data_IF_830962294209
#
_entry.id   IF_830962294209
#
_cell.length_a   1.000
_cell.length_b   1.000
_cell.length_c   1.000
_cell.angle_alpha   90.00
_cell.angle_beta   90.00
_cell.angle_gamma   90.00
#
_symmetry.space_group_name_H-M   'P 1'
#
loop_
_entity.id
_entity.type
_entity.pdbx_description
1 polymer ?
#
# COMPACT_ATOMS: atom_id res chain seq x y z
N UNK A 1 1.20 -70.30 -48.82
CA UNK A 1 1.51 -68.80 -48.48
C UNK A 1 0.82 -68.54 -47.62
N UNK A 2 1.60 -67.77 -46.24
CA UNK A 2 1.61 -67.21 -45.35
C UNK A 2 2.28 -66.12 -44.78
N UNK A 3 1.25 -65.19 -44.30
CA UNK A 3 1.75 -63.74 -43.81
C UNK A 3 2.52 -63.97 -42.91
N UNK A 4 2.74 -62.18 -43.12
CA UNK A 4 4.24 -61.71 -42.38
C UNK A 4 3.80 -61.65 -40.97
N UNK A 5 4.89 -60.94 -40.20
CA UNK A 5 4.67 -60.13 -38.90
C UNK A 5 5.79 -59.37 -38.73
N UNK A 6 5.71 -58.23 -39.11
CA UNK A 6 6.34 -56.79 -38.88
C UNK A 6 6.48 -55.99 -37.39
N UNK A 7 7.17 -55.90 -36.81
CA UNK A 7 7.73 -54.62 -35.94
C UNK A 7 7.28 -53.59 -35.30
N UNK A 8 7.28 -54.09 -33.78
CA UNK A 8 6.13 -52.57 -33.43
C UNK A 8 6.63 -50.95 -33.23
N UNK A 9 5.93 -50.18 -33.17
CA UNK A 9 6.22 -48.74 -32.09
C UNK A 9 5.77 -49.05 -31.96
N UNK A 10 6.06 -47.99 -30.19
CA UNK A 10 5.91 -47.57 -29.05
C UNK A 10 5.12 -46.14 -29.28
N UNK A 11 3.76 -46.23 -28.77
CA UNK A 11 2.89 -45.43 -28.14
C UNK A 11 3.93 -44.02 -28.21
N UNK A 12 4.45 -43.44 -28.57
CA UNK A 12 4.47 -41.87 -28.16
C UNK A 12 3.62 -40.97 -27.64
N UNK A 13 3.30 -40.73 -25.95
CA UNK A 13 2.59 -39.66 -25.85
C UNK A 13 2.19 -38.31 -26.68
N UNK A 14 1.03 -38.02 -26.72
CA UNK A 14 1.02 -37.03 -27.90
C UNK A 14 0.92 -35.95 -27.20
N UNK A 15 2.31 -35.30 -26.93
CA UNK A 15 2.69 -34.05 -26.48
C UNK A 15 1.95 -32.86 -27.60
N UNK A 16 0.93 -32.57 -26.67
CA UNK A 16 -0.13 -31.33 -27.29
C UNK A 16 0.63 -30.04 -27.45
N UNK A 17 0.85 -29.69 -29.57
CA UNK A 17 1.54 -29.28 -29.90
C UNK A 17 1.17 -27.39 -29.05
N UNK A 18 2.05 -26.58 -28.48
CA UNK A 18 1.92 -25.35 -27.89
C UNK A 18 0.86 -23.76 -28.70
N UNK A 19 0.04 -24.17 -30.23
CA UNK A 19 -0.92 -23.53 -30.58
C UNK A 19 -2.31 -24.43 -30.29
N UNK A 20 -2.88 -24.85 -30.22
CA UNK A 20 -3.68 -25.97 -30.15
C UNK A 20 -4.83 -24.69 -29.75
N UNK A 21 -6.45 -25.12 -29.98
CA UNK A 21 -7.53 -24.61 -29.47
C UNK A 21 -7.94 -25.16 -27.79
N UNK A 22 -7.22 -26.47 -27.92
CA UNK A 22 -7.95 -26.65 -26.70
C UNK A 22 -6.37 -26.33 -25.65
N UNK A 23 -5.45 -25.84 -25.73
CA UNK A 23 -4.15 -25.60 -24.86
C UNK A 23 -4.91 -23.79 -24.69
N UNK A 24 -5.71 -23.58 -25.55
CA UNK A 24 -5.79 -21.84 -25.53
C UNK A 24 -7.06 -22.22 -24.50
N UNK A 25 -7.56 -22.51 -24.26
CA UNK A 25 -9.02 -23.36 -24.07
C UNK A 25 -8.72 -23.63 -22.55
N UNK A 26 -7.66 -24.40 -22.40
CA UNK A 26 -7.03 -24.79 -20.96
C UNK A 26 -6.76 -23.40 -19.80
N UNK A 27 -6.20 -22.43 -20.93
CA UNK A 27 -5.14 -21.35 -20.33
C UNK A 27 -6.48 -20.18 -20.09
N UNK A 28 -7.53 -20.05 -20.53
CA UNK A 28 -8.44 -19.58 -20.43
C UNK A 28 -9.09 -19.83 -19.27
N UNK A 29 -9.66 -21.36 -19.22
CA UNK A 29 -9.97 -21.95 -17.99
C UNK A 29 -9.22 -22.03 -16.59
N UNK A 30 -7.83 -21.65 -16.78
CA UNK A 30 -6.69 -21.44 -16.22
C UNK A 30 -6.79 -20.18 -15.47
N UNK A 31 -6.89 -19.52 -16.34
CA UNK A 31 -7.47 -17.53 -15.74
C UNK A 31 -8.61 -17.09 -15.34
N UNK A 32 -9.85 -17.93 -15.73
CA UNK A 32 -10.82 -18.06 -15.09
C UNK A 32 -11.10 -18.78 -13.38
N UNK A 33 -10.71 -19.78 -13.67
CA UNK A 33 -10.32 -20.32 -12.35
C UNK A 33 -8.88 -19.51 -10.94
N UNK A 34 -8.45 -18.43 -11.78
CA UNK A 34 -7.63 -17.81 -10.84
C UNK A 34 -8.23 -16.26 -10.64
N UNK A 35 -9.39 -16.22 -11.61
CA UNK A 35 -10.42 -14.82 -11.07
C UNK A 35 -11.70 -15.52 -10.39
N UNK A 36 -10.65 -15.31 -8.64
CA UNK A 36 -11.93 -15.80 -7.74
C UNK A 36 -13.15 -14.49 -8.10
N UNK A 37 -14.27 -15.48 -8.32
CA UNK A 37 -15.55 -14.56 -8.60
C UNK A 37 -16.04 -13.37 -7.53
N UNK A 38 -15.58 -12.76 -7.15
CA UNK A 38 -16.38 -11.76 -6.01
C UNK A 38 -17.97 -12.16 -6.30
N UNK A 39 -18.26 -12.78 -5.34
CA UNK A 39 -19.59 -12.42 -4.99
C UNK A 39 -19.91 -12.39 -3.80
N UNK A 40 -20.39 -11.20 -3.41
CA UNK A 40 -20.90 -11.11 -1.69
C UNK A 40 -22.50 -11.77 -1.71
N UNK A 41 -23.34 -12.20 -0.55
CA UNK A 41 -24.46 -12.68 -0.59
C UNK A 41 -25.26 -10.97 -0.83
N UNK A 42 -26.06 -11.37 -1.41
CA UNK A 42 -27.40 -10.08 -1.15
C UNK A 42 -27.79 -9.39 0.24
N UNK A 43 -27.94 -9.91 1.07
CA UNK A 43 -28.74 -9.60 2.05
C UNK A 43 -27.26 -8.97 2.70
N UNK A 44 -25.80 -9.61 2.98
CA UNK A 44 -24.41 -8.43 3.39
C UNK A 44 -24.47 -7.67 2.80
N UNK A 45 -24.63 -7.53 1.08
CA UNK A 45 -24.30 -6.54 0.72
C UNK A 45 -25.32 -5.39 1.16
N UNK A 46 -26.44 -5.30 1.24
CA UNK A 46 -27.59 -3.93 1.86
C UNK A 46 -27.06 -3.70 3.08
N UNK A 47 -26.95 -4.84 4.12
CA UNK A 47 -26.30 -4.45 5.68
C UNK A 47 -25.07 -4.24 5.32
N UNK A 48 -24.10 -3.99 4.74
CA UNK A 48 -22.80 -3.21 4.36
C UNK A 48 -22.81 -1.99 3.77
N UNK A 49 -24.27 -1.74 3.11
CA UNK A 49 -24.53 -0.53 2.77
C UNK A 49 -25.77 -0.11 3.95
N UNK A 50 -25.70 -0.58 4.50
CA UNK A 50 -26.44 0.13 5.88
C UNK A 50 -25.19 0.67 7.02
N UNK A 51 -24.50 0.10 7.26
CA UNK A 51 -23.22 0.62 8.04
C UNK A 51 -22.85 1.53 7.62
N UNK A 52 -22.38 1.56 6.25
CA UNK A 52 -22.09 2.54 5.90
C UNK A 52 -22.49 3.99 5.90
N UNK A 53 -23.80 3.90 5.96
CA UNK A 53 -24.77 5.09 5.99
C UNK A 53 -24.83 5.44 7.58
N UNK A 54 -23.94 5.22 8.61
CA UNK A 54 -24.23 5.39 9.81
C UNK A 54 -22.47 5.77 10.56
N UNK A 55 -21.57 5.41 9.16
CA UNK A 55 -19.78 5.81 9.95
C UNK A 55 -19.72 7.63 9.66
N UNK A 56 -19.37 8.22 11.59
CA UNK A 56 -18.74 9.11 11.56
C UNK A 56 -17.42 8.97 10.87
N UNK A 57 -16.87 10.53 10.39
CA UNK A 57 -15.06 10.91 10.35
C UNK A 57 -14.40 10.37 11.69
N UNK A 58 -12.83 10.02 11.38
CA UNK A 58 -12.30 9.79 12.11
C UNK A 58 -11.02 10.29 12.61
N UNK A 59 -11.26 11.50 13.76
CA UNK A 59 -10.22 12.39 13.57
C UNK A 59 -8.64 11.58 14.21
N UNK A 60 -8.21 12.95 13.90
CA UNK A 60 -6.55 12.34 14.41
C UNK A 60 -6.13 12.43 15.72
N UNK A 61 -6.12 11.44 16.68
CA UNK A 61 -6.14 11.37 17.71
C UNK A 61 -4.61 11.19 18.26
N UNK A 62 -4.44 10.29 17.57
CA UNK A 62 -2.60 10.07 17.55
C UNK A 62 -1.53 11.06 17.11
N UNK A 63 -0.83 10.77 18.15
CA UNK A 63 1.05 12.10 17.98
C UNK A 63 1.62 10.81 17.93
N UNK A 64 2.71 11.19 17.09
CA UNK A 64 4.56 10.34 16.77
C UNK A 64 4.96 11.24 17.23
N UNK A 65 5.63 11.59 18.66
CA UNK A 65 6.35 12.18 18.93
C UNK A 65 7.92 12.37 18.35
N UNK A 66 8.51 11.44 17.99
CA UNK A 66 9.52 11.72 17.46
C UNK A 66 9.44 12.19 15.82
N UNK A 67 8.35 11.62 14.78
CA UNK A 67 8.22 12.14 13.74
C UNK A 67 7.54 13.91 13.25
N UNK A 68 7.04 14.01 14.54
CA UNK A 68 6.47 15.03 15.36
C UNK A 68 5.02 15.56 14.25
N UNK A 69 4.26 14.27 13.81
CA UNK A 69 2.70 14.38 13.05
C UNK A 69 2.16 13.69 13.89
N UNK A 70 0.36 13.93 13.75
CA UNK A 70 -0.48 13.46 14.33
C UNK A 70 -0.93 12.52 13.21
N UNK A 71 -2.07 11.65 13.93
CA UNK A 71 -2.69 10.11 13.10
C UNK A 71 -3.82 9.82 13.27
N UNK A 72 -4.13 9.29 12.49
CA UNK A 72 -6.20 8.39 13.03
C UNK A 72 -5.20 6.81 14.02
N UNK A 73 -5.73 6.78 14.81
CA UNK A 73 -5.55 5.74 15.68
C UNK A 73 -5.92 4.67 15.28
N UNK A 74 -5.79 3.51 15.18
CA UNK A 74 -6.69 2.49 15.02
C UNK A 74 -7.74 1.58 15.71
N UNK A 75 -7.43 2.16 16.68
CA UNK A 75 -8.60 2.17 17.76
C UNK A 75 -9.84 2.49 17.25
N UNK A 76 -9.47 4.03 17.67
CA UNK A 76 -10.89 5.09 16.80
C UNK A 76 -11.40 4.36 15.88
N UNK A 77 -10.74 3.87 14.62
CA UNK A 77 -11.50 3.45 13.47
C UNK A 77 -11.70 1.74 13.26
N UNK A 78 -11.74 0.91 14.79
CA UNK A 78 -12.08 -0.31 15.20
C UNK A 78 -13.39 0.23 15.63
N UNK A 79 -13.20 1.49 16.92
CA UNK A 79 -14.40 1.64 17.27
C UNK A 79 -15.81 1.80 16.67
N UNK A 80 -15.08 2.98 15.72
CA UNK A 80 -16.40 3.35 14.77
C UNK A 80 -16.80 2.42 13.91
N UNK A 81 -16.13 1.77 13.02
CA UNK A 81 -16.41 0.52 12.21
C UNK A 81 -17.23 -0.32 13.02
N UNK A 82 -16.84 -1.01 14.41
CA UNK A 82 -17.43 -1.88 14.91
C UNK A 82 -18.46 -1.64 15.76
N UNK A 83 -18.70 -0.40 16.15
CA UNK A 83 -20.43 -0.06 16.49
C UNK A 83 -21.30 -0.33 15.12
N UNK A 84 -20.81 0.39 13.92
CA UNK A 84 -21.97 0.57 12.71
C UNK A 84 -22.04 -0.99 11.83
N UNK A 85 -21.25 -1.47 12.07
CA UNK A 85 -21.05 -3.04 11.70
C UNK A 85 -22.20 -4.15 12.25
N UNK A 86 -21.76 -3.50 13.74
CA UNK A 86 -22.48 -4.21 14.86
C UNK A 86 -24.23 -3.98 14.88
N UNK A 87 -24.82 -2.78 14.54
CA UNK A 87 -25.83 -2.49 14.37
C UNK A 87 -26.43 -2.93 13.07
N UNK A 88 -25.93 -3.12 11.99
CA UNK A 88 -25.79 -4.00 10.63
C UNK A 88 -26.39 -5.46 11.11
N UNK A 89 -25.61 -5.75 12.21
CA UNK A 89 -25.48 -7.42 12.61
C UNK A 89 -24.32 -7.78 11.12
N UNK A 90 -23.55 -7.07 10.72
CA UNK A 90 -22.17 -7.59 10.14
C UNK A 90 -20.86 -7.90 11.00
N UNK A 91 -20.37 -9.39 10.78
CA UNK A 91 -19.23 -9.80 11.47
C UNK A 91 -17.64 -9.68 10.47
N UNK A 92 -17.07 -8.74 11.22
CA UNK A 92 -16.02 -9.28 10.43
C UNK A 92 -14.75 -10.51 11.56
N UNK A 93 -14.13 -11.38 10.84
CA UNK A 93 -14.00 -12.22 11.47
C UNK A 93 -12.54 -11.88 11.66
N UNK A 94 -11.90 -12.56 13.26
CA UNK A 94 -10.28 -12.29 13.21
C UNK A 94 -9.47 -12.67 12.00
N UNK A 95 -8.67 -12.01 11.66
CA UNK A 95 -7.45 -12.15 10.03
C UNK A 95 -6.41 -13.21 10.62
N UNK A 96 -6.75 -13.93 9.54
CA UNK A 96 -5.88 -15.13 9.87
C UNK A 96 -4.60 -15.01 9.09
N UNK A 97 -3.30 -15.21 9.36
CA UNK A 97 -2.36 -14.77 8.11
C UNK A 97 -2.19 -16.02 7.55
N UNK A 98 -2.25 -15.74 6.10
CA UNK A 98 -2.04 -17.05 5.05
C UNK A 98 -0.36 -17.09 4.47
N UNK A 99 0.40 -16.01 4.48
CA UNK A 99 1.70 -15.76 4.35
C UNK A 99 2.45 -14.87 5.01
N UNK A 100 3.42 -15.34 5.55
CA UNK A 100 4.40 -14.14 6.30
C UNK A 100 5.85 -14.47 5.46
N UNK A 101 6.69 -13.30 4.64
CA UNK A 101 7.69 -12.82 4.66
C UNK A 101 8.44 -11.91 5.37
N UNK A 102 9.88 -12.33 5.84
CA UNK A 102 10.51 -11.54 6.84
C UNK A 102 11.74 -11.05 6.22
N UNK A 103 12.04 -9.59 6.34
CA UNK A 103 13.24 -9.45 5.98
C UNK A 103 14.17 -8.82 7.44
N UNK A 104 15.60 -8.71 7.49
CA UNK A 104 16.42 -8.50 8.39
C UNK A 104 16.57 -7.11 8.35
N UNK A 105 16.53 -6.10 9.39
CA UNK A 105 17.05 -4.37 9.01
C UNK A 105 17.65 -4.27 9.67
N UNK A 106 18.85 -3.48 10.09
CA UNK A 106 19.59 -2.61 10.98
C UNK A 106 18.99 -1.16 10.82
N UNK A 107 19.35 -0.44 11.80
CA UNK A 107 19.10 0.76 11.99
C UNK A 107 20.68 1.46 11.89
N UNK A 108 20.42 3.07 11.82
CA UNK A 108 21.81 3.29 11.47
C UNK A 108 22.68 3.67 13.14
N UNK A 109 21.95 3.12 13.96
CA UNK A 109 22.43 3.29 15.60
C UNK A 109 22.98 1.68 15.16
N UNK A 110 22.76 1.11 14.64
CA UNK A 110 23.38 -0.92 15.14
C UNK A 110 22.51 -1.55 15.13
N UNK A 111 21.33 -1.19 15.65
CA UNK A 111 20.04 -1.93 16.46
C UNK A 111 19.67 -2.52 15.21
N UNK A 112 19.07 -4.27 15.73
CA UNK A 112 18.47 -5.21 14.99
C UNK A 112 17.08 -4.90 14.57
N UNK A 113 16.24 -4.82 13.79
CA UNK A 113 15.03 -5.17 13.46
C UNK A 113 14.55 -5.65 12.64
N UNK A 114 13.19 -5.86 11.97
CA UNK A 114 12.18 -6.82 11.41
C UNK A 114 11.15 -5.68 10.23
N UNK A 115 11.60 -6.30 9.20
CA UNK A 115 10.34 -5.63 8.54
C UNK A 115 9.86 -6.94 7.90
N UNK A 116 8.25 -6.91 8.30
CA UNK A 116 7.58 -7.76 7.71
C UNK A 116 6.39 -7.66 6.80
N UNK A 117 5.85 -8.68 5.97
CA UNK A 117 5.01 -8.92 5.27
C UNK A 117 4.16 -9.70 5.32
N UNK A 118 2.70 -9.50 5.80
CA UNK A 118 2.21 -10.86 6.23
C UNK A 118 0.40 -10.39 4.93
N UNK A 119 0.39 -11.26 4.16
CA UNK A 119 -0.76 -11.38 3.48
C UNK A 119 -2.30 -11.64 4.21
N UNK A 120 -2.96 -11.95 5.11
CA UNK A 120 -4.33 -11.70 5.49
C UNK A 120 -5.60 -12.71 4.82
N UNK A 121 -5.99 -13.52 5.41
CA UNK A 121 -7.16 -13.82 4.85
C UNK A 121 -8.44 -13.37 5.82
N UNK A 122 -9.28 -12.29 5.13
CA UNK A 122 -9.92 -11.82 6.37
C UNK A 122 -11.80 -12.04 5.82
N UNK A 123 -12.57 -12.28 6.87
CA UNK A 123 -13.85 -13.17 6.16
C UNK A 123 -14.74 -11.85 6.71
N UNK A 124 -15.77 -11.46 5.96
CA UNK A 124 -17.08 -10.98 6.35
C UNK A 124 -18.16 -11.48 6.61
N UNK A 125 -19.46 -11.30 7.19
CA UNK A 125 -20.32 -12.52 7.22
C UNK A 125 -21.44 -12.14 7.98
N UNK A 126 -22.79 -11.89 7.34
CA UNK A 126 -24.18 -11.72 8.02
C UNK A 126 -24.34 -13.20 9.01
N UNK A 127 -24.48 -11.77 10.32
CA UNK A 127 -24.65 -12.62 11.41
C UNK A 127 -25.94 -12.91 11.70
N UNK A 128 -27.18 -12.70 10.52
CA UNK A 128 -28.59 -13.57 10.50
C UNK A 128 -28.12 -14.52 10.03
N UNK A 129 -27.73 -14.93 8.71
CA UNK A 129 -27.92 -16.27 8.04
C UNK A 129 -25.82 -17.14 8.00
N UNK A 130 -24.90 -16.35 8.36
CA UNK A 130 -23.52 -16.93 8.44
C UNK A 130 -23.11 -16.71 6.89
N UNK A 131 -23.99 -16.46 6.27
CA UNK A 131 -22.95 -16.37 4.79
C UNK A 131 -22.05 -15.11 4.50
N UNK A 132 -21.54 -15.27 3.69
CA UNK A 132 -20.39 -14.33 3.67
C UNK A 132 -19.20 -14.30 2.73
N UNK A 133 -18.44 -13.70 2.55
CA UNK A 133 -17.31 -13.68 1.38
C UNK A 133 -15.90 -13.05 1.98
N UNK A 134 -15.10 -13.66 1.86
CA UNK A 134 -13.65 -13.94 2.18
C UNK A 134 -12.71 -12.95 1.11
N UNK A 135 -11.75 -12.22 1.55
CA UNK A 135 -10.73 -11.46 1.05
C UNK A 135 -9.58 -11.36 1.77
N UNK A 136 -8.25 -10.91 0.63
CA UNK A 136 -7.05 -11.14 0.95
C UNK A 136 -6.54 -9.71 1.16
N UNK A 137 -5.73 -9.33 2.57
CA UNK A 137 -5.25 -8.40 2.84
C UNK A 137 -3.74 -8.43 3.08
N UNK A 138 -3.31 -7.26 2.26
CA UNK A 138 -1.94 -7.43 3.09
C UNK A 138 -0.87 -6.07 3.89
N UNK A 139 -0.96 -6.72 5.14
CA UNK A 139 -0.06 -5.77 6.37
C UNK A 139 1.42 -5.90 5.88
N UNK A 140 2.11 -4.87 6.34
CA UNK A 140 3.34 -4.41 6.38
C UNK A 140 3.57 -3.46 7.60
N UNK A 141 4.54 -4.15 8.08
CA UNK A 141 5.25 -3.33 9.61
C UNK A 141 7.36 -3.42 9.66
N UNK A 142 7.39 -2.78 9.95
CA UNK A 142 9.08 -2.48 10.29
C UNK A 142 8.93 -2.06 12.15
N UNK A 143 9.69 -3.13 12.93
CA UNK A 143 9.94 -3.26 14.63
C UNK A 143 11.13 -3.25 14.86
N UNK A 144 12.03 -2.43 15.58
CA UNK A 144 12.53 -2.64 16.20
C UNK A 144 12.28 -2.78 17.83
N UNK A 145 12.91 -3.62 18.73
CA UNK A 145 14.27 -4.98 17.97
C UNK A 145 12.64 -5.88 17.15
N UNK A 146 11.90 -6.07 16.89
CA UNK A 146 11.55 -6.76 15.78
C UNK A 146 10.35 -8.33 16.51
N UNK A 147 10.06 -7.61 18.09
CA UNK A 147 8.67 -8.87 18.39
C UNK A 147 7.76 -8.27 18.30
N UNK A 148 7.18 -7.36 18.31
CA UNK A 148 6.09 -6.72 17.44
C UNK A 148 5.36 -6.50 16.00
N UNK A 149 6.66 -6.88 14.94
CA UNK A 149 5.85 -6.74 13.65
C UNK A 149 4.56 -7.28 13.26
N UNK A 150 4.80 -8.27 13.45
CA UNK A 150 3.67 -9.04 12.71
C UNK A 150 2.06 -8.35 13.34
N UNK A 151 1.96 -7.83 14.61
CA UNK A 151 1.07 -7.22 15.13
C UNK A 151 0.33 -5.91 14.66
N UNK A 152 2.08 -5.42 14.80
CA UNK A 152 1.92 -3.99 14.16
C UNK A 152 1.18 -4.05 12.67
N UNK A 153 1.59 -4.87 11.30
CA UNK A 153 1.33 -5.35 10.71
C UNK A 153 0.25 -5.64 10.32
N UNK A 154 -1.06 -6.66 11.34
CA UNK A 154 -2.39 -6.58 11.47
C UNK A 154 -2.94 -5.29 11.96
N UNK A 155 -2.76 -5.09 12.81
CA UNK A 155 -3.12 -3.79 13.27
C UNK A 155 -3.17 -2.46 12.02
N UNK A 156 -2.22 -1.88 11.57
CA UNK A 156 -2.37 -1.56 10.05
C UNK A 156 -2.60 -2.08 9.03
N UNK A 157 -2.99 -3.14 8.86
CA UNK A 157 -3.87 -3.79 7.92
C UNK A 157 -5.34 -3.80 8.05
N UNK A 158 -5.79 -4.30 9.40
CA UNK A 158 -7.13 -3.80 9.82
C UNK A 158 -7.72 -2.38 9.80
N UNK A 159 -7.52 -1.36 10.20
CA UNK A 159 -6.97 0.19 10.05
C UNK A 159 -7.72 0.36 8.81
N UNK A 160 -6.92 -0.01 7.91
CA UNK A 160 -6.86 0.45 6.22
C UNK A 160 -8.36 -0.53 5.42
N UNK A 161 -8.35 -1.75 6.46
CA UNK A 161 -9.41 -2.57 5.51
C UNK A 161 -10.57 -2.32 6.22
N UNK A 162 -10.89 -1.82 7.72
CA UNK A 162 -12.54 -1.35 7.51
C UNK A 162 -12.52 -0.07 7.46
N UNK A 163 -11.51 0.95 7.23
CA UNK A 163 -11.97 2.21 6.86
C UNK A 163 -12.63 2.01 4.89
N UNK A 164 -11.25 1.01 4.29
CA UNK A 164 -11.98 1.04 2.62
C UNK A 164 -12.99 0.58 2.83
N UNK A 165 -13.54 -0.30 3.83
CA UNK A 165 -14.94 -1.29 3.61
C UNK A 165 -16.07 -0.54 3.63
N UNK A 166 -15.59 0.56 4.93
CA UNK A 166 -16.88 1.46 4.65
C UNK A 166 -16.96 2.79 4.47
N UNK A 167 -15.93 2.95 3.94
CA UNK A 167 -15.36 4.42 2.95
C UNK A 167 -15.58 5.32 4.58
N UNK A 168 -14.92 5.01 5.70
CA UNK A 168 -14.80 5.80 6.87
C UNK A 168 -14.00 7.27 6.33
N UNK A 169 -14.41 8.78 6.10
CA UNK A 169 -13.16 9.41 6.04
C UNK A 169 -12.30 9.45 7.33
N UNK A 170 -11.23 9.41 7.09
CA UNK A 170 -9.98 9.82 8.17
C UNK A 170 -9.44 10.39 7.96
N UNK A 171 -9.14 11.54 9.42
CA UNK A 171 -8.83 12.57 9.51
C UNK A 171 -9.95 13.45 9.92
N UNK A 172 -9.32 15.09 9.80
CA UNK A 172 -10.17 16.24 9.98
C UNK A 172 -10.78 16.82 8.81
N UNK A 173 -10.10 16.12 7.47
CA UNK A 173 -10.83 16.98 5.80
C UNK A 173 -9.58 18.38 5.69
N UNK A 174 -8.85 18.35 6.87
CA UNK A 174 -7.59 19.33 6.46
C UNK A 174 -6.43 18.49 6.53
N UNK A 175 -5.40 18.37 5.66
CA UNK A 175 -3.87 17.93 5.84
C UNK A 175 -3.81 16.23 5.73
N UNK A 176 -4.84 15.58 4.75
CA UNK A 176 -3.89 14.47 4.88
C UNK A 176 -2.61 13.82 4.26
N UNK A 177 -1.77 13.58 4.37
CA UNK A 177 -0.20 13.64 4.19
C UNK A 177 -0.09 12.99 2.47
N UNK A 178 -1.22 12.01 2.47
CA UNK A 178 -1.40 11.88 0.89
C UNK A 178 -2.32 12.78 0.09
N UNK A 179 -2.56 13.81 0.84
CA UNK A 179 -2.75 14.64 -0.09
C UNK A 179 -1.21 15.52 -0.22
N UNK A 180 -0.56 15.01 -0.96
CA UNK A 180 0.81 15.97 -1.17
C UNK A 180 0.60 17.54 -1.82
N UNK A 181 -0.09 18.36 -0.63
CA UNK A 181 0.80 19.41 -0.11
C UNK A 181 2.46 19.33 -0.61
N UNK A 182 2.60 18.98 -2.38
CA UNK A 182 3.61 19.66 -2.93
C UNK A 182 3.65 20.96 -2.09
N UNK A 183 4.68 20.79 -1.07
CA UNK A 183 4.60 22.12 -0.19
C UNK A 183 4.14 23.30 -0.50
N UNK A 184 3.30 23.69 -0.13
CA UNK A 184 3.38 25.25 -0.04
C UNK A 184 4.20 26.46 -0.20
N UNK A 185 5.39 25.81 -0.40
CA UNK A 185 6.68 26.74 -1.14
C UNK A 185 6.14 26.70 -2.49
N UNK A 186 5.02 26.75 -3.15
CA UNK A 186 4.82 27.41 -4.21
C UNK A 186 5.69 28.78 -4.22
N UNK A 187 7.03 28.45 -5.32
CA UNK A 187 8.24 30.44 -4.69
C UNK A 187 7.17 31.24 -5.21
N UNK A 188 6.57 32.42 -3.90
CA UNK A 188 6.36 33.50 -4.24
C UNK A 188 7.07 33.97 -5.22
N UNK A 189 6.92 34.37 -6.30
CA UNK A 189 7.42 34.76 -7.58
C UNK A 189 7.85 36.22 -7.08
N UNK A 190 7.96 36.64 -5.75
CA UNK A 190 8.24 38.25 -5.21
C UNK A 190 9.07 38.37 -4.27
N UNK A 191 9.33 36.70 -3.60
CA UNK A 191 10.25 36.61 -2.23
C UNK A 191 12.07 36.25 -2.69
N UNK A 192 12.28 37.32 -2.74
CA UNK A 192 13.80 38.35 -3.57
C UNK A 192 14.89 37.96 -1.28
N UNK A 193 14.50 36.87 -0.91
CA UNK A 193 15.40 36.15 0.11
C UNK A 193 16.87 36.06 -0.41
N UNK A 194 17.76 36.84 0.22
CA UNK A 194 19.21 36.01 -0.37
C UNK A 194 19.39 34.84 -0.36
N UNK A 195 20.26 33.94 -1.21
CA UNK A 195 20.61 32.44 -0.61
C UNK A 195 21.12 32.38 0.75
N UNK A 196 20.88 31.27 1.33
CA UNK A 196 21.83 31.42 2.93
C UNK A 196 23.31 31.14 2.84
N UNK A 197 24.13 30.86 3.58
CA UNK A 197 25.62 30.82 3.51
C UNK A 197 25.93 29.38 2.99
N UNK A 198 25.40 28.30 3.83
CA UNK A 198 25.16 26.74 3.06
C UNK A 198 24.70 26.94 1.68
N UNK A 199 23.80 27.64 1.50
CA UNK A 199 23.14 27.28 -0.04
C UNK A 199 24.87 27.87 -1.58
N UNK A 200 25.39 29.44 -0.75
CA UNK A 200 26.71 29.84 -1.56
C UNK A 200 27.95 28.89 -1.40
N UNK A 201 27.79 28.47 -0.58
CA UNK A 201 29.52 27.38 -0.12
C UNK A 201 29.09 26.17 -1.00
N UNK A 202 28.10 25.58 -0.90
CA UNK A 202 28.14 24.33 -1.74
C UNK A 202 27.75 25.11 -3.13
N UNK A 203 27.04 26.14 -3.49
CA UNK A 203 27.08 26.99 -5.21
C UNK A 203 29.02 27.14 -5.04
N UNK A 204 29.53 27.33 -4.32
CA UNK A 204 30.95 27.86 -4.69
C UNK A 204 31.92 26.41 -4.98
N UNK A 205 31.68 25.58 -4.12
CA UNK A 205 31.96 24.37 -4.35
C UNK A 205 31.66 23.41 -5.52
N UNK A 206 31.09 23.40 -5.98
CA UNK A 206 29.94 23.22 -7.46
C UNK A 206 30.42 23.99 -8.66
N UNK A 207 30.83 25.58 -8.48
CA UNK A 207 31.10 26.21 -9.51
C UNK A 207 32.57 26.47 -9.52
N UNK A 208 33.64 25.46 -8.60
CA UNK A 208 34.58 25.18 -8.66
C UNK A 208 35.71 24.45 -9.21
N UNK A 209 34.88 24.03 -10.03
CA UNK A 209 35.60 22.94 -11.72
C UNK A 209 34.71 23.56 -12.88
N UNK A 210 36.42 24.60 -12.97
CA UNK A 210 36.32 25.13 -14.20
C UNK A 210 35.45 25.04 -15.30
N UNK A 211 34.09 25.93 -15.91
CA UNK A 211 34.04 26.61 -17.02
C UNK A 211 32.70 26.86 -16.83
N UNK A 212 32.17 27.83 -16.47
CA UNK A 212 30.79 28.50 -17.06
C UNK A 212 31.02 29.46 -17.70
N UNK A 213 29.96 29.32 -19.15
CA UNK A 213 30.02 29.91 -20.61
C UNK A 213 29.59 31.68 -19.77
N UNK A 214 30.39 32.54 -20.32
CA UNK A 214 30.08 34.67 -20.32
C UNK A 214 28.98 34.54 -19.44
N UNK A 215 27.68 33.99 -20.30
CA UNK A 215 26.44 34.13 -19.86
C UNK A 215 26.02 33.58 -18.46
N UNK A 216 26.23 32.39 -18.09
CA UNK A 216 26.10 32.11 -17.11
C UNK A 216 26.48 33.18 -15.69
N UNK A 217 27.92 33.76 -15.97
CA UNK A 217 28.56 34.86 -14.74
C UNK A 217 27.85 35.61 -14.66
N UNK A 218 27.02 36.97 -15.61
CA UNK A 218 25.97 37.53 -15.35
C UNK A 218 24.60 37.36 -14.56
N UNK A 219 24.09 36.35 -14.75
CA UNK A 219 23.34 35.83 -14.24
C UNK A 219 23.43 35.45 -12.48
N UNK A 220 24.62 34.80 -12.30
CA UNK A 220 25.01 34.83 -11.11
C UNK A 220 24.87 36.11 -9.98
N UNK A 221 25.92 37.14 -10.74
CA UNK A 221 26.15 38.41 -9.80
C UNK A 221 24.67 39.07 -9.31
N UNK A 222 23.91 38.65 -10.47
CA UNK A 222 21.66 39.33 -9.83
C UNK A 222 21.89 38.52 -8.56
N UNK A 223 22.31 36.63 -8.56
CA UNK A 223 21.29 35.87 -7.55
C UNK A 223 22.16 35.86 -6.03
N UNK A 224 23.68 36.61 -6.40
CA UNK A 224 24.03 36.70 -5.14
C UNK A 224 24.59 38.27 -4.64
N UNK A 225 23.94 38.91 -5.43
CA UNK A 225 23.35 40.54 -4.69
C UNK A 225 25.17 41.03 -4.15
N UNK A 226 25.79 40.77 -5.49
CA UNK A 226 27.40 41.86 -5.25
C UNK A 226 27.66 42.31 -7.05
N UNK A 227 28.07 43.92 -6.61
CA UNK A 227 28.94 44.29 -8.10
C UNK A 227 29.90 43.76 -8.22
N UNK A 228 29.96 43.56 -10.02
CA UNK A 228 31.49 43.23 -10.74
C UNK A 228 32.61 44.08 -9.85
N UNK A 229 33.84 43.56 -9.90
CA UNK A 229 34.76 44.09 -10.13
C UNK A 229 35.45 45.03 -11.04
#
# INVERSE_FOLDING_TARGET
>A
MSEANGNGTNGAAAVAEPGSAEASIAAVAAIQAKQRGFNIPVKLAVKLAEARSHVDPVAKNGRNKDQNYSYVQAEDVVKEAGKSLAEAKVIVMPPEPVEIEFSDLRSSGGSSGKFVKVKFAVRVIDGDTGEGYETERVGTATDYPGDKAIYKAETGMMKYFLSSLLQIPLGDGESDPETTQHGGGGARINDSSPASDKQKQLFKTLVGEKNLPKSAQKAIVAFVGGTEP
#
